data_IF_369200548151
#
_entry.id   IF_369200548151
#
_cell.length_a   1.000
_cell.length_b   1.000
_cell.length_c   1.000
_cell.angle_alpha   90.00
_cell.angle_beta   90.00
_cell.angle_gamma   90.00
#
_symmetry.space_group_name_H-M   'P 1'
#
loop_
_entity.id
_entity.type
_entity.pdbx_description
1 polymer ?
#
# COMPACT_ATOMS: atom_id res chain seq x y z
N UNK A 1 20.86 -14.61 -6.91
CA UNK A 1 19.65 -13.18 -7.12
C UNK A 1 18.89 -13.03 -7.54
N UNK A 2 17.86 -11.70 -6.45
CA UNK A 2 16.49 -11.40 -6.91
C UNK A 2 16.52 -10.24 -7.61
N UNK A 3 15.59 -9.99 -8.09
CA UNK A 3 15.57 -8.07 -8.99
C UNK A 3 14.56 -7.94 -8.00
N UNK A 4 14.80 -6.34 -7.89
CA UNK A 4 13.55 -5.54 -7.61
C UNK A 4 13.59 -4.42 -8.82
N UNK A 5 12.17 -3.72 -9.52
CA UNK A 5 12.01 -2.63 -10.38
C UNK A 5 11.39 -1.65 -9.21
N UNK A 6 12.18 -0.85 -8.94
CA UNK A 6 11.39 0.25 -8.28
C UNK A 6 12.39 0.40 -7.08
N UNK A 7 13.45 1.24 -6.48
CA UNK A 7 14.31 1.52 -5.06
C UNK A 7 14.02 2.49 -4.12
N UNK A 8 12.94 2.76 -3.85
CA UNK A 8 12.10 3.08 -3.06
C UNK A 8 12.35 2.62 -1.47
N UNK A 9 11.36 3.24 -0.74
CA UNK A 9 11.07 2.48 0.67
C UNK A 9 10.50 0.77 0.94
N UNK A 10 10.18 0.62 -0.36
CA UNK A 10 9.49 -0.78 -0.09
C UNK A 10 10.57 -1.96 -0.86
N UNK A 11 11.25 -1.52 -1.47
CA UNK A 11 12.30 -1.89 -2.15
C UNK A 11 13.64 -1.71 -1.24
N UNK A 12 13.70 -0.90 -0.47
CA UNK A 12 14.93 -1.41 0.61
C UNK A 12 14.31 -2.33 1.76
N UNK A 13 12.70 -2.48 2.31
CA UNK A 13 13.00 -3.15 3.24
C UNK A 13 12.48 -4.73 2.44
N UNK A 14 12.33 -4.68 1.35
CA UNK A 14 12.78 -6.06 0.57
C UNK A 14 14.35 -6.85 0.67
N UNK A 15 14.56 -5.50 0.31
CA UNK A 15 16.54 -5.65 0.06
C UNK A 15 17.17 -6.22 1.13
N UNK A 16 16.60 -5.78 2.56
CA UNK A 16 17.16 -5.93 3.94
C UNK A 16 16.38 -7.48 3.97
N UNK A 17 15.27 -7.67 4.01
CA UNK A 17 14.45 -9.02 4.32
C UNK A 17 15.19 -10.07 3.64
N UNK A 18 15.62 -10.02 2.07
CA UNK A 18 16.47 -10.83 1.10
C UNK A 18 17.66 -11.18 1.53
N UNK A 19 18.70 -9.78 2.07
CA UNK A 19 19.82 -10.80 2.43
C UNK A 19 19.62 -11.17 3.92
N UNK A 20 18.74 -10.83 4.62
CA UNK A 20 18.90 -11.95 6.07
C UNK A 20 18.36 -13.14 5.78
N UNK A 21 17.35 -13.14 4.66
CA UNK A 21 17.36 -14.86 3.72
C UNK A 21 18.82 -15.42 3.50
N UNK A 22 19.63 -14.68 2.45
CA UNK A 22 21.24 -15.31 2.07
C UNK A 22 20.64 -14.85 1.06
N UNK A 23 19.98 -13.75 0.12
CA UNK A 23 20.12 -13.75 -0.93
C UNK A 23 20.45 -12.54 -1.12
N UNK A 24 21.69 -12.61 -2.84
CA UNK A 24 21.67 -11.19 -3.32
C UNK A 24 20.59 -10.61 -3.99
N UNK A 25 21.02 -9.18 -4.07
CA UNK A 25 19.76 -8.41 -4.62
C UNK A 25 19.97 -7.48 -5.87
N UNK A 26 19.59 -7.27 -7.08
CA UNK A 26 19.46 -6.25 -7.92
C UNK A 26 18.46 -5.28 -8.07
N UNK A 27 18.87 -3.92 -7.62
CA UNK A 27 17.66 -3.02 -8.17
C UNK A 27 17.76 -1.99 -9.30
N UNK A 28 16.57 -2.09 -9.84
CA UNK A 28 16.42 -1.47 -11.03
C UNK A 28 15.77 0.15 -10.56
N UNK A 29 16.46 1.11 -10.56
CA UNK A 29 15.81 2.81 -10.27
C UNK A 29 16.67 3.85 -10.87
N UNK A 30 16.28 4.58 -11.56
CA UNK A 30 16.65 5.81 -12.05
C UNK A 30 16.98 6.74 -11.05
N UNK A 31 17.30 6.87 -9.83
CA UNK A 31 17.76 8.26 -8.65
C UNK A 31 19.13 6.86 -8.30
N UNK A 32 20.29 7.61 -8.51
CA UNK A 32 21.39 7.03 -8.18
C UNK A 32 21.59 6.99 -6.74
N UNK A 33 20.66 7.95 -6.00
CA UNK A 33 20.81 7.63 -4.47
C UNK A 33 19.57 6.80 -4.03
N UNK A 34 19.06 6.07 -4.60
CA UNK A 34 17.59 4.83 -4.39
C UNK A 34 17.81 4.57 -3.14
N UNK A 35 16.66 4.45 -1.64
CA UNK A 35 16.61 3.79 -1.18
C UNK A 35 17.24 2.52 -0.84
N UNK A 36 16.81 1.69 -1.75
CA UNK A 36 16.83 -0.06 -2.26
C UNK A 36 18.91 -0.02 -2.80
N UNK A 37 19.02 0.51 -3.33
CA UNK A 37 20.19 0.26 -3.98
C UNK A 37 20.95 0.56 -2.80
N UNK A 38 21.17 1.55 -2.25
CA UNK A 38 22.49 1.67 -0.88
C UNK A 38 22.56 0.54 -0.42
N UNK A 39 21.57 -0.64 -0.29
CA UNK A 39 21.81 -1.51 0.02
C UNK A 39 21.64 -2.76 -0.91
N UNK A 40 21.45 -2.50 -2.14
CA UNK A 40 21.61 -3.60 -2.87
C UNK A 40 23.08 -4.28 -3.56
N UNK A 41 23.13 -5.54 -3.60
CA UNK A 41 24.62 -6.02 -4.58
C UNK A 41 24.73 -5.36 -6.09
N UNK A 42 23.71 -4.89 -6.53
CA UNK A 42 23.76 -4.66 -7.50
C UNK A 42 22.61 -3.39 -8.16
N UNK A 43 23.07 -2.13 -8.39
CA UNK A 43 22.96 -0.67 -8.86
C UNK A 43 22.58 -0.61 -10.18
N UNK A 44 21.42 -0.61 -10.96
CA UNK A 44 20.92 -0.91 -12.22
C UNK A 44 20.42 0.14 -12.52
N UNK A 45 21.20 1.78 -12.81
CA UNK A 45 20.49 2.80 -12.48
C UNK A 45 20.23 3.58 -13.66
N UNK A 46 18.90 3.07 -14.12
CA UNK A 46 18.56 3.55 -15.61
C UNK A 46 16.57 3.56 -15.42
N UNK A 47 16.27 3.95 -16.22
CA UNK A 47 14.62 4.38 -16.55
C UNK A 47 14.05 2.82 -16.54
N UNK A 48 12.89 2.78 -15.99
CA UNK A 48 11.94 1.83 -15.58
C UNK A 48 11.47 0.54 -16.92
N UNK A 49 11.79 1.39 -18.27
CA UNK A 49 11.40 1.18 -19.54
C UNK A 49 12.57 1.12 -20.85
N UNK A 50 13.83 1.03 -19.83
CA UNK A 50 15.29 1.02 -20.78
C UNK A 50 15.26 -0.61 -20.92
N UNK A 51 15.05 -1.02 -21.95
CA UNK A 51 15.63 -2.71 -22.93
C UNK A 51 16.74 -3.54 -22.11
N UNK A 52 17.75 -2.26 -21.95
CA UNK A 52 19.00 -3.11 -21.84
C UNK A 52 18.94 -3.52 -20.17
N UNK A 53 18.43 -2.05 -19.80
CA UNK A 53 18.33 -2.56 -17.95
C UNK A 53 17.04 -3.26 -17.39
N UNK A 54 16.01 -3.87 -18.57
CA UNK A 54 15.19 -5.17 -18.14
C UNK A 54 16.21 -6.17 -18.35
N UNK A 55 16.47 -6.29 -19.70
CA UNK A 55 17.74 -7.67 -20.07
C UNK A 55 18.10 -8.02 -18.80
N UNK A 56 19.43 -6.70 -18.16
CA UNK A 56 20.26 -7.17 -17.27
C UNK A 56 19.48 -7.65 -16.08
N UNK A 57 18.42 -6.87 -15.82
CA UNK A 57 17.53 -7.69 -14.44
C UNK A 57 16.94 -9.36 -14.82
N UNK A 58 16.23 -8.85 -15.67
CA UNK A 58 16.11 -10.60 -15.91
C UNK A 58 16.70 -11.57 -16.11
N UNK A 59 18.41 -11.37 -15.72
CA UNK A 59 19.12 -12.59 -15.23
C UNK A 59 18.34 -12.71 -14.28
N UNK A 60 18.04 -12.34 -13.04
CA UNK A 60 17.78 -12.55 -11.56
C UNK A 60 16.58 -13.49 -11.97
N UNK A 61 17.31 -14.53 -10.72
CA UNK A 61 16.41 -15.83 -10.68
C UNK A 61 14.64 -15.27 -10.48
N UNK A 62 13.93 -14.32 -9.95
CA UNK A 62 13.09 -13.76 -9.94
C UNK A 62 12.92 -12.07 -9.62
N UNK A 63 11.86 -11.83 -10.08
CA UNK A 63 11.45 -10.24 -10.54
C UNK A 63 10.23 -9.82 -9.44
N UNK A 64 10.33 -9.02 -9.02
CA UNK A 64 9.05 -8.25 -7.72
C UNK A 64 9.43 -6.76 -8.33
N UNK A 65 8.66 -6.08 -8.36
CA UNK A 65 7.89 -4.62 -7.93
C UNK A 65 7.43 -3.95 -6.57
N UNK A 66 8.28 -3.12 -6.22
CA UNK A 66 7.94 -2.04 -5.17
C UNK A 66 6.67 -1.24 -5.34
N UNK A 67 6.33 -0.52 -6.35
CA UNK A 67 5.75 0.47 -6.77
C UNK A 67 4.59 0.18 -7.63
N UNK A 68 3.62 1.04 -7.54
CA UNK A 68 1.97 0.81 -8.19
C UNK A 68 1.86 0.98 -9.87
N UNK A 69 2.60 2.28 -9.79
CA UNK A 69 2.88 2.62 -10.93
C UNK A 69 4.46 2.30 -12.11
N UNK A 70 4.45 1.34 -11.41
CA UNK A 70 5.36 0.17 -12.12
C UNK A 70 5.07 -0.25 -14.03
N UNK A 71 5.62 -0.11 -14.95
CA UNK A 71 5.36 0.12 -16.16
C UNK A 71 4.70 -1.52 -16.37
N UNK A 72 3.47 -2.09 -16.62
CA UNK A 72 3.19 -2.89 -16.82
C UNK A 72 3.72 -3.98 -17.64
N UNK A 73 3.95 -3.48 -19.07
CA UNK A 73 4.62 -3.74 -20.05
C UNK A 73 6.20 -4.08 -19.76
N UNK A 74 7.18 -3.78 -18.90
CA UNK A 74 8.38 -4.06 -18.85
C UNK A 74 8.56 -5.26 -17.57
N UNK A 75 6.80 -5.40 -16.78
CA UNK A 75 6.94 -6.41 -16.19
C UNK A 75 6.65 -7.90 -16.94
N UNK A 76 5.67 -7.78 -17.91
CA UNK A 76 5.71 -8.65 -19.07
C UNK A 76 6.90 -9.05 -19.93
N UNK A 77 7.46 -7.99 -20.06
CA UNK A 77 8.92 -8.35 -20.93
C UNK A 77 9.54 -8.62 -19.92
N UNK A 78 9.88 -8.92 -19.11
CA UNK A 78 10.56 -9.39 -18.01
C UNK A 78 10.30 -10.84 -18.07
N UNK A 79 8.77 -10.91 -17.84
CA UNK A 79 8.34 -12.44 -17.59
C UNK A 79 8.39 -13.51 -18.98
N UNK A 80 9.17 -12.89 -19.74
CA UNK A 80 9.31 -13.69 -21.45
C UNK A 80 10.49 -14.01 -20.12
N UNK A 81 11.20 -14.13 -19.82
CA UNK A 81 12.70 -14.50 -19.60
C UNK A 81 13.17 -15.13 -18.14
N UNK A 82 12.50 -14.42 -17.26
CA UNK A 82 12.23 -15.06 -15.75
C UNK A 82 11.30 -14.54 -15.15
N UNK A 83 10.89 -14.76 -13.84
CA UNK A 83 9.84 -14.96 -13.04
C UNK A 83 9.15 -14.02 -12.70
N UNK A 84 8.31 -13.27 -12.90
CA UNK A 84 7.71 -11.88 -12.26
C UNK A 84 6.59 -12.11 -11.52
N UNK A 85 6.65 -11.88 -9.80
CA UNK A 85 5.71 -11.58 -8.82
C UNK A 85 5.88 -10.41 -7.84
N UNK A 86 4.09 -9.84 -8.27
CA UNK A 86 2.91 -10.19 -8.89
C UNK A 86 3.40 -9.71 -10.43
N UNK A 87 2.20 -10.64 -10.88
CA UNK A 87 2.17 -10.71 -12.47
C UNK A 87 2.10 -8.81 -13.10
N UNK A 88 2.73 -8.79 -13.99
CA UNK A 88 2.04 -7.13 -14.63
C UNK A 88 0.54 -6.87 -14.89
N UNK A 89 0.08 -8.25 -15.43
CA UNK A 89 -1.74 -8.06 -15.38
C UNK A 89 -1.92 -7.56 -13.99
N UNK A 90 -1.91 -8.34 -13.10
CA UNK A 90 -1.99 -8.12 -11.91
C UNK A 90 -1.96 -6.49 -11.36
N UNK A 91 -0.93 -5.70 -11.52
CA UNK A 91 -0.83 -4.89 -11.71
C UNK A 91 -1.31 -3.22 -12.24
N UNK A 92 -1.72 -4.25 -13.60
CA UNK A 92 -2.43 -3.07 -14.36
C UNK A 92 -3.73 -3.26 -14.15
N UNK A 93 -4.71 -3.61 -13.22
CA UNK A 93 -5.44 -4.07 -12.82
C UNK A 93 -5.86 -3.06 -11.76
N UNK A 94 -4.87 -2.78 -11.17
CA UNK A 94 -4.35 -1.57 -9.79
C UNK A 94 -4.45 -0.49 -10.15
N UNK A 95 -3.75 -0.17 -11.38
CA UNK A 95 -3.34 1.04 -12.01
C UNK A 95 -4.50 1.80 -12.59
N UNK A 96 -5.61 0.75 -12.83
CA UNK A 96 -7.17 1.75 -13.31
C UNK A 96 -7.78 1.02 -12.34
N UNK A 97 -8.62 2.32 -11.80
CA UNK A 97 -10.35 1.96 -10.87
C UNK A 97 -10.89 1.66 -11.64
N UNK A 98 -11.38 1.73 -13.09
CA UNK A 98 -12.28 0.93 -13.29
C UNK A 98 -12.09 -0.38 -13.46
N UNK A 99 -10.73 -1.09 -13.91
CA UNK A 99 -10.76 -2.67 -13.90
C UNK A 99 -10.82 -2.75 -12.25
N UNK A 100 -10.15 -2.11 -11.50
CA UNK A 100 -9.81 -3.26 -10.08
C UNK A 100 -11.56 -2.83 -9.46
N UNK A 101 -12.45 -2.14 -9.72
CA UNK A 101 -13.68 -2.40 -9.47
C UNK A 101 -14.61 -3.25 -10.10
N UNK A 102 -14.22 -3.31 -11.51
CA UNK A 102 -14.82 -4.63 -12.00
C UNK A 102 -14.33 -6.16 -11.73
N UNK A 103 -13.04 -6.42 -11.12
CA UNK A 103 -11.89 -7.17 -10.55
C UNK A 103 -12.86 -7.71 -9.50
N UNK A 104 -12.65 -6.63 -8.58
CA UNK A 104 -13.57 -6.77 -7.44
C UNK A 104 -15.34 -7.19 -7.33
N UNK A 105 -15.98 -6.49 -8.49
CA UNK A 105 -16.82 -7.10 -8.56
C UNK A 105 -17.45 -8.79 -9.19
N UNK A 106 -16.35 -8.82 -10.14
CA UNK A 106 -16.43 -10.21 -10.42
C UNK A 106 -15.55 -11.28 -9.29
N UNK A 107 -15.03 -10.99 -8.63
CA UNK A 107 -15.05 -12.08 -7.34
C UNK A 107 -15.81 -11.94 -6.32
N UNK A 108 -17.32 -11.52 -6.37
CA UNK A 108 -18.64 -11.25 -5.48
C UNK A 108 -18.31 -10.47 -4.57
N UNK A 109 -17.50 -9.38 -4.43
CA UNK A 109 -17.02 -8.70 -3.67
C UNK A 109 -18.29 -7.12 -3.98
N UNK A 110 -18.36 -6.21 -2.99
CA UNK A 110 -18.52 -5.48 -3.05
C UNK A 110 -17.58 -4.01 -3.08
N UNK A 111 -18.02 -2.66 -3.51
CA UNK A 111 -16.98 -1.83 -3.72
C UNK A 111 -17.86 -0.28 -3.42
N UNK A 112 -17.95 0.61 -2.94
CA UNK A 112 -18.63 1.88 -3.52
C UNK A 112 -19.57 1.96 -4.12
N UNK A 113 -20.63 2.45 -4.77
CA UNK A 113 -21.78 2.72 -5.73
C UNK A 113 -20.91 3.63 -6.91
N UNK A 114 -20.63 3.29 -7.92
CA UNK A 114 -19.55 4.14 -9.30
C UNK A 114 -20.17 3.53 -10.01
N UNK A 115 -19.91 5.23 -10.89
CA UNK A 115 -19.94 5.45 -12.41
C UNK A 115 -18.80 5.53 -13.47
N UNK A 116 -18.17 4.76 -14.18
CA UNK A 116 -17.30 4.87 -14.97
C UNK A 116 -17.53 6.31 -15.63
N UNK A 117 -16.81 6.90 -16.02
CA UNK A 117 -16.65 8.29 -16.95
C UNK A 117 -15.81 8.64 -17.88
N UNK A 118 -16.30 7.92 -19.05
CA UNK A 118 -15.38 8.18 -20.20
C UNK A 118 -14.90 9.42 -20.92
N UNK A 119 -16.29 9.80 -21.38
CA UNK A 119 -16.91 11.13 -21.66
C UNK A 119 -18.03 11.94 -20.29
N UNK A 120 -18.09 13.07 -21.28
CA UNK A 120 -19.00 14.02 -20.56
C UNK A 120 -20.37 13.45 -20.99
N UNK A 121 -20.76 12.97 -21.95
CA UNK A 121 -21.84 12.02 -21.77
C UNK A 121 -22.82 11.19 -20.99
N UNK A 122 -21.46 10.58 -20.34
CA UNK A 122 -22.00 9.68 -19.08
C UNK A 122 -22.32 9.87 -18.20
N UNK A 123 -22.21 11.95 -17.94
CA UNK A 123 -22.92 12.53 -16.63
C UNK A 123 -24.18 12.51 -16.76
N UNK A 124 -25.47 12.11 -17.08
CA UNK A 124 -26.27 12.29 -16.79
C UNK A 124 -26.80 12.47 -15.71
N UNK A 125 -27.74 13.50 -15.08
CA UNK A 125 -28.06 13.26 -14.28
C UNK A 125 -29.25 12.81 -13.64
N UNK A 126 -29.46 11.59 -14.11
CA UNK A 126 -30.24 9.83 -13.64
C UNK A 126 -29.17 9.54 -13.06
N UNK A 127 -27.82 9.37 -14.05
CA UNK A 127 -26.71 8.51 -13.68
C UNK A 127 -26.06 9.41 -12.52
N UNK A 128 -25.97 10.65 -12.14
CA UNK A 128 -24.90 10.95 -11.11
C UNK A 128 -25.82 11.11 -9.98
N UNK A 129 -27.05 11.20 -9.82
CA UNK A 129 -28.46 11.77 -8.27
C UNK A 129 -28.21 10.72 -7.69
N UNK A 130 -27.98 9.62 -7.76
CA UNK A 130 -27.98 8.52 -6.68
C UNK A 130 -26.37 8.11 -6.17
N UNK A 131 -25.24 8.81 -6.88
CA UNK A 131 -24.05 8.87 -6.36
C UNK A 131 -23.62 10.20 -5.73
N UNK A 132 -24.43 11.09 -5.41
CA UNK A 132 -24.42 12.26 -4.34
C UNK A 132 -24.53 12.01 -2.99
N UNK A 133 -24.00 12.49 -2.01
CA UNK A 133 -22.59 13.22 -2.35
C UNK A 133 -21.70 12.37 -3.11
N UNK A 134 -21.18 13.01 -3.91
CA UNK A 134 -20.01 12.16 -4.58
C UNK A 134 -18.65 12.45 -4.72
N UNK A 135 -17.58 11.37 -5.31
CA UNK A 135 -16.22 12.09 -5.64
C UNK A 135 -15.95 11.32 -6.98
N UNK A 136 -15.91 12.97 -7.75
CA UNK A 136 -15.00 12.37 -8.92
C UNK A 136 -13.60 11.75 -8.65
N UNK A 137 -12.89 10.88 -9.14
CA UNK A 137 -11.06 10.43 -9.16
C UNK A 137 -10.65 10.31 -10.96
N UNK A 138 -9.78 10.42 -11.22
CA UNK A 138 -9.44 9.97 -12.42
C UNK A 138 -9.36 8.73 -12.03
N UNK A 139 -9.25 8.36 -13.36
CA UNK A 139 -9.24 6.22 -13.30
C UNK A 139 -8.04 5.58 -13.21
N UNK A 140 -7.04 6.51 -13.54
CA UNK A 140 -5.39 6.24 -13.37
C UNK A 140 -4.36 6.93 -12.80
N UNK A 141 -3.27 6.83 -12.43
CA UNK A 141 -2.37 8.20 -11.52
C UNK A 141 -2.90 8.53 -10.21
N UNK A 142 -4.05 8.42 -9.91
CA UNK A 142 -4.43 8.95 -8.63
C UNK A 142 -4.00 7.99 -7.26
N UNK A 143 -3.13 9.41 -6.26
CA UNK A 143 -2.42 8.83 -5.11
C UNK A 143 -2.30 9.29 -4.20
N UNK A 144 -2.55 9.71 -2.55
CA UNK A 144 -2.72 10.12 -1.55
C UNK A 144 -3.56 11.38 -1.26
N UNK A 145 -4.41 10.98 -2.68
CA UNK A 145 -5.72 12.12 -2.68
C UNK A 145 -5.77 13.15 -3.64
N UNK A 146 -4.56 12.82 -4.58
CA UNK A 146 -4.57 13.87 -5.59
C UNK A 146 -5.61 12.90 -6.93
N UNK A 147 -5.81 13.90 -7.71
CA UNK A 147 -6.28 13.69 -8.98
C UNK A 147 -8.41 13.55 -8.53
N UNK A 148 -8.73 13.98 -7.37
CA UNK A 148 -9.95 13.62 -7.16
C UNK A 148 -10.78 14.74 -6.63
N UNK A 149 -12.23 14.97 -6.97
CA UNK A 149 -12.97 16.00 -6.91
C UNK A 149 -13.95 15.97 -6.20
N UNK A 150 -14.65 16.19 -5.09
CA UNK A 150 -15.80 16.11 -4.12
C UNK A 150 -16.93 17.41 -5.20
N UNK A 151 -18.17 16.52 -4.97
CA UNK A 151 -19.25 16.85 -5.79
C UNK A 151 -20.48 16.60 -5.03
N UNK A 152 -21.58 17.79 -5.15
CA UNK A 152 -22.69 17.81 -4.49
C UNK A 152 -23.40 17.86 -5.59
N UNK A 153 -23.52 18.32 -6.47
CA UNK A 153 -24.72 17.82 -7.69
C UNK A 153 -24.16 17.51 -9.39
N UNK A 154 -24.81 17.23 -10.45
CA UNK A 154 -24.91 16.76 -11.59
C UNK A 154 -23.86 17.83 -12.53
N UNK A 155 -23.89 19.08 -12.14
CA UNK A 155 -23.32 20.13 -12.88
C UNK A 155 -21.74 20.43 -12.02
N UNK A 156 -21.62 20.08 -10.64
CA UNK A 156 -20.26 20.31 -10.19
C UNK A 156 -19.21 18.61 -10.78
N UNK A 157 -20.22 17.43 -10.58
CA UNK A 157 -19.57 16.55 -11.30
C UNK A 157 -19.18 16.44 -13.23
N UNK A 158 -20.38 17.71 -13.76
CA UNK A 158 -19.88 17.63 -15.47
C UNK A 158 -18.50 18.79 -14.87
N UNK A 159 -18.24 19.59 -14.28
CA UNK A 159 -17.09 20.73 -14.31
C UNK A 159 -16.22 20.00 -13.46
N UNK A 160 -16.05 18.81 -12.07
CA UNK A 160 -14.77 18.23 -12.40
C UNK A 160 -14.52 17.31 -12.90
N UNK A 161 -15.15 16.55 -14.02
CA UNK A 161 -14.48 15.70 -14.99
C UNK A 161 -14.23 16.82 -15.86
N UNK A 162 -14.41 18.31 -16.40
CA UNK A 162 -13.59 18.78 -16.98
C UNK A 162 -12.38 19.38 -16.69
N UNK A 163 -12.08 19.71 -15.01
CA UNK A 163 -10.93 20.06 -14.30
C UNK A 163 -10.16 18.81 -14.34
N UNK A 164 -10.55 17.49 -14.41
CA UNK A 164 -9.65 17.07 -13.81
C UNK A 164 -8.69 15.97 -15.62
N UNK A 165 -9.26 17.26 -16.89
CA UNK A 165 -8.54 17.46 -18.18
C UNK A 165 -9.88 15.94 -18.78
N UNK A 166 -10.50 15.96 -18.46
CA UNK A 166 -11.68 14.86 -19.20
C UNK A 166 -10.98 13.59 -19.78
N UNK A 167 -9.80 13.37 -18.66
CA UNK A 167 -9.74 11.93 -19.11
C UNK A 167 -10.38 10.84 -18.04
N UNK A 168 -10.37 9.48 -18.35
CA UNK A 168 -11.35 8.41 -17.90
C UNK A 168 -11.07 8.71 -16.57
N UNK A 169 -12.74 8.49 -15.84
CA UNK A 169 -13.10 8.77 -14.19
C UNK A 169 -13.85 7.94 -13.98
N UNK A 170 -13.66 8.05 -12.44
CA UNK A 170 -14.90 7.32 -11.77
C UNK A 170 -15.54 8.40 -10.96
N UNK A 171 -17.03 8.71 -10.74
CA UNK A 171 -17.91 9.03 -9.87
C UNK A 171 -17.99 8.29 -8.83
N UNK A 172 -17.60 7.96 -8.18
CA UNK A 172 -18.45 7.10 -6.13
C UNK A 172 -18.87 7.99 -5.39
N UNK A 173 -19.73 7.05 -4.67
CA UNK A 173 -20.32 7.51 -3.46
C UNK A 173 -19.69 7.53 -2.44
N UNK A 174 -19.83 9.04 -1.95
CA UNK A 174 -19.36 8.85 -0.19
C UNK A 174 -20.55 8.74 0.20
N UNK A 175 -19.61 7.43 1.45
CA UNK A 175 -19.88 6.90 2.27
C UNK A 175 -19.67 7.09 3.80
N UNK A 176 -20.69 6.47 4.57
CA UNK A 176 -20.61 6.82 6.09
C UNK A 176 -20.04 5.71 6.82
N UNK A 177 -19.01 5.95 6.80
CA UNK A 177 -17.30 4.73 7.46
C UNK A 177 -17.42 5.11 8.69
N UNK A 178 -17.57 4.15 9.00
CA UNK A 178 -17.02 3.29 10.60
C UNK A 178 -15.87 3.57 10.63
N UNK A 179 -15.14 2.70 10.28
CA UNK A 179 -13.02 3.08 9.87
C UNK A 179 -12.86 2.29 8.61
N UNK A 180 -11.68 2.78 8.46
CA UNK A 180 -10.84 2.08 7.55
C UNK A 180 -10.14 0.82 7.89
N UNK A 181 -9.99 -0.15 7.19
CA UNK A 181 -9.26 -1.10 7.63
C UNK A 181 -8.12 -2.24 6.20
N UNK A 182 -7.18 -2.32 6.37
CA UNK A 182 -6.48 -3.10 5.51
C UNK A 182 -6.39 -4.49 5.92
N UNK A 183 -6.63 -5.50 4.82
CA UNK A 183 -5.61 -7.20 5.13
C UNK A 183 -4.52 -6.94 4.49
N UNK A 184 -2.89 -7.49 4.65
CA UNK A 184 -2.28 -7.69 3.79
C UNK A 184 -2.33 -9.50 3.34
N UNK A 185 -2.75 -9.78 1.92
CA UNK A 185 -2.88 -10.95 1.64
C UNK A 185 -1.06 -11.82 1.24
N UNK A 186 -0.83 -13.07 1.59
CA UNK A 186 0.61 -13.48 0.88
C UNK A 186 0.31 -14.91 0.20
N UNK A 187 -0.03 -14.63 -0.59
CA UNK A 187 -0.20 -15.94 -1.55
C UNK A 187 0.55 -16.56 -2.47
N UNK A 188 0.82 -17.46 -2.69
CA UNK A 188 1.61 -18.79 -3.13
C UNK A 188 0.73 -19.35 -4.86
N UNK A 189 -0.35 -19.76 -4.16
CA UNK A 189 -1.26 -20.81 -4.85
C UNK A 189 -2.44 -21.07 -4.02
N UNK A 190 -3.19 -21.38 -4.35
CA UNK A 190 -5.17 -21.50 -3.80
C UNK A 190 -4.84 -22.33 -2.49
N UNK A 191 -3.42 -23.52 -2.12
CA UNK A 191 -3.25 -23.89 -0.81
C UNK A 191 -2.67 -23.35 0.02
N UNK A 192 -1.85 -22.15 -0.77
CA UNK A 192 -0.80 -21.88 0.47
C UNK A 192 -0.62 -19.93 -0.13
N UNK A 193 -1.78 -19.75 1.23
CA UNK A 193 -2.49 -18.28 1.54
C UNK A 193 -2.37 -18.05 3.10
N UNK A 194 -1.61 -16.62 3.75
CA UNK A 194 -1.90 -16.26 4.55
C UNK A 194 -2.22 -15.11 4.95
N UNK A 195 -3.16 -14.76 5.84
CA UNK A 195 -3.49 -13.33 5.61
C UNK A 195 -2.46 -12.43 7.36
N UNK A 196 -2.32 -11.47 7.64
CA UNK A 196 -1.99 -11.01 8.54
C UNK A 196 -3.00 -10.35 8.75
N UNK A 197 -3.26 -9.92 10.22
CA UNK A 197 -4.57 -9.34 11.24
C UNK A 197 -4.64 -8.25 10.13
N UNK A 198 -5.78 -8.03 10.53
CA UNK A 198 -6.29 -6.56 9.97
C UNK A 198 -6.13 -5.67 10.65
N UNK A 199 -5.51 -4.40 9.93
CA UNK A 199 -5.21 -3.17 10.70
C UNK A 199 -6.16 -2.27 10.65
N UNK A 200 -6.53 -1.50 11.22
CA UNK A 200 -7.62 -0.50 11.25
C UNK A 200 -6.46 0.69 10.89
N UNK A 201 -6.96 1.64 9.82
CA UNK A 201 -6.17 2.75 9.51
C UNK A 201 -6.47 4.10 9.72
N UNK A 202 -5.77 5.07 9.75
CA UNK A 202 -6.11 6.39 10.06
C UNK A 202 -5.39 6.66 8.80
N UNK A 203 -5.96 7.90 8.09
CA UNK A 203 -5.52 8.73 7.10
C UNK A 203 -5.94 10.25 7.87
N UNK A 204 -5.14 10.90 8.00
CA UNK A 204 -4.38 12.57 8.28
C UNK A 204 -4.56 13.02 6.46
N UNK A 205 -5.17 14.06 5.90
CA UNK A 205 -5.05 14.61 4.82
C UNK A 205 -5.05 13.88 4.00
N UNK A 206 -5.76 12.54 3.52
CA UNK A 206 -5.40 11.84 2.38
C UNK A 206 -4.14 10.98 2.67
N UNK A 207 -3.40 10.82 3.40
CA UNK A 207 -2.16 9.99 3.78
C UNK A 207 -2.38 9.24 5.02
N UNK A 208 -1.71 7.75 5.33
CA UNK A 208 -1.69 7.19 6.15
C UNK A 208 -1.34 7.61 7.45
N UNK A 209 -1.60 7.96 8.49
CA UNK A 209 -1.37 8.53 9.45
C UNK A 209 -0.93 7.31 10.64
N UNK A 210 -1.80 6.20 10.53
CA UNK A 210 -1.81 5.01 11.71
C UNK A 210 -1.83 3.90 11.04
N UNK A 211 -1.71 2.78 11.64
CA UNK A 211 -1.91 1.68 11.30
C UNK A 211 -1.99 0.55 12.85
N UNK A 212 -3.40 0.75 13.17
CA UNK A 212 -4.03 0.04 14.82
C UNK A 212 -4.26 -1.66 14.61
N UNK A 213 -3.29 -2.53 15.08
CA UNK A 213 -3.62 -3.87 15.11
C UNK A 213 -3.26 -4.47 16.39
N UNK A 214 -4.47 -5.48 16.72
CA UNK A 214 -5.57 -5.58 16.11
C UNK A 214 -6.64 -4.80 15.87
N UNK A 215 -6.97 -4.42 14.50
CA UNK A 215 -8.00 -3.64 14.12
C UNK A 215 -9.47 -3.72 15.24
N UNK A 216 -9.95 -2.43 15.91
CA UNK A 216 -10.36 -2.23 16.59
C UNK A 216 -11.88 -2.82 16.54
N UNK A 217 -11.94 -3.85 16.04
CA UNK A 217 -13.69 -4.53 15.00
C UNK A 217 -13.66 -5.93 15.85
N UNK A 218 -15.00 -6.24 15.97
CA UNK A 218 -15.49 -8.00 16.39
C UNK A 218 -14.65 -8.45 15.63
N UNK A 219 -13.94 -10.01 16.38
CA UNK A 219 -13.05 -10.82 15.72
C UNK A 219 -14.13 -11.39 14.02
N UNK A 220 -15.41 -11.57 14.09
CA UNK A 220 -15.87 -11.96 13.64
C UNK A 220 -15.59 -11.23 12.05
N UNK A 221 -15.68 -9.72 12.22
CA UNK A 221 -15.80 -8.79 11.15
C UNK A 221 -14.06 -8.51 10.39
N UNK A 222 -13.12 -8.99 11.52
CA UNK A 222 -12.32 -9.14 10.93
C UNK A 222 -11.59 -10.84 10.28
N UNK A 223 -12.44 -11.21 10.70
CA UNK A 223 -12.36 -13.10 9.77
C UNK A 223 -12.64 -12.86 8.25
N UNK A 224 -14.34 -11.68 8.48
CA UNK A 224 -14.36 -11.95 7.32
C UNK A 224 -14.11 -10.66 6.08
N UNK A 225 -13.14 -10.00 6.96
CA UNK A 225 -12.07 -8.73 5.99
C UNK A 225 -11.12 -9.59 5.32
N UNK A 226 -10.80 -10.86 6.12
CA UNK A 226 -9.39 -11.82 5.72
C UNK A 226 -9.95 -12.51 4.65
N UNK A 227 -11.57 -13.37 4.48
CA UNK A 227 -12.15 -14.22 3.59
C UNK A 227 -12.02 -13.36 2.36
N UNK A 228 -12.40 -12.28 2.41
CA UNK A 228 -12.89 -11.19 1.53
C UNK A 228 -11.57 -11.04 0.58
N UNK A 229 -10.73 -10.83 1.81
CA UNK A 229 -9.00 -10.50 0.75
C UNK A 229 -8.74 -11.33 0.27
N UNK A 230 -8.84 -12.64 0.92
CA UNK A 230 -8.23 -13.65 0.52
C UNK A 230 -9.48 -14.29 -1.49
N UNK A 231 -10.11 -13.90 -1.11
CA UNK A 231 -11.23 -14.55 -2.31
C UNK A 231 -10.75 -13.70 -3.77
N UNK A 232 -10.43 -12.11 -3.23
CA UNK A 232 -10.32 -11.27 -4.05
C UNK A 232 -8.93 -11.44 -4.90
N UNK A 233 -7.97 -11.97 -4.02
CA UNK A 233 -6.65 -12.39 -4.73
C UNK A 233 -6.66 -13.63 -4.99
N UNK A 234 -7.36 -14.44 -4.92
CA UNK A 234 -7.64 -15.72 -5.86
C UNK A 234 -8.03 -15.84 -7.28
N UNK A 235 -9.50 -14.79 -7.23
CA UNK A 235 -10.04 -14.40 -8.17
C UNK A 235 -9.14 -13.24 -9.45
N UNK A 236 -8.11 -12.74 -9.16
CA UNK A 236 -6.89 -12.53 -9.68
C UNK A 236 -6.13 -13.17 -10.19
N UNK A 237 -5.86 -14.45 -9.87
CA UNK A 237 -4.80 -15.82 -9.42
C UNK A 237 -3.63 -15.03 -8.71
N UNK A 238 -3.29 -13.89 -8.31
CA UNK A 238 -2.51 -13.30 -7.63
C UNK A 238 -1.25 -14.03 -6.83
N UNK A 239 -0.10 -14.19 -7.18
CA UNK A 239 1.31 -14.54 -6.55
C UNK A 239 1.59 -13.24 -6.09
N UNK A 240 2.23 -13.04 -4.18
CA UNK A 240 2.79 -12.20 -3.85
C UNK A 240 2.01 -11.67 -3.04
N UNK A 241 2.70 -10.96 -2.16
CA UNK A 241 1.67 -10.13 -1.42
C UNK A 241 0.70 -8.48 -1.71
N UNK A 242 -0.35 -8.63 -1.46
CA UNK A 242 -1.25 -7.58 -1.79
C UNK A 242 -2.24 -7.80 -0.54
N UNK A 243 -2.47 -5.64 -0.79
CA UNK A 243 -2.90 -5.03 0.28
C UNK A 243 -4.12 -5.09 -0.84
N UNK A 244 -5.24 -5.08 0.50
CA UNK A 244 -6.94 -5.00 0.19
C UNK A 244 -6.90 -3.73 1.29
N UNK A 245 -7.66 -2.97 0.58
CA UNK A 245 -7.88 -1.36 1.55
C UNK A 245 -9.59 -1.99 1.70
N UNK A 246 -10.33 -1.87 3.10
CA UNK A 246 -11.63 -1.93 3.16
C UNK A 246 -12.09 -1.03 4.14
N UNK A 247 -13.22 -0.82 3.46
CA UNK A 247 -14.07 0.36 3.89
C UNK A 247 -15.48 -0.45 5.18
N UNK A 248 -15.14 -0.23 6.16
CA UNK A 248 -16.19 -0.19 7.38
C UNK A 248 -17.70 0.46 7.48
N UNK A 249 -18.66 0.31 6.90
CA UNK A 249 -19.62 1.27 7.00
C UNK A 249 -20.37 0.77 7.90
N UNK A 250 -21.04 2.02 8.56
CA UNK A 250 -22.12 2.02 9.61
C UNK A 250 -21.99 1.13 10.58
N UNK A 251 -22.45 1.19 11.69
CA UNK A 251 -22.72 0.32 13.05
C UNK A 251 -22.95 -1.54 13.09
N UNK A 252 -23.20 -1.16 11.56
CA UNK A 252 -23.45 -3.25 11.45
C UNK A 252 -22.03 -3.87 10.86
N UNK A 253 -21.37 -2.54 10.23
CA UNK A 253 -19.87 -3.34 9.83
C UNK A 253 -19.66 -3.50 8.69
N UNK A 254 -20.40 -3.19 7.67
CA UNK A 254 -20.57 -3.80 6.37
C UNK A 254 -19.42 -3.66 5.67
N UNK A 255 -19.00 -4.70 5.28
CA UNK A 255 -17.51 -4.33 5.01
C UNK A 255 -17.41 -4.28 2.69
N UNK A 256 -16.73 -3.58 2.64
CA UNK A 256 -16.48 -3.02 1.46
C UNK A 256 -14.89 -2.96 1.08
N UNK A 257 -15.29 -3.15 -0.21
CA UNK A 257 -13.04 -3.21 -0.77
C UNK A 257 -13.34 -1.42 -1.51
N UNK A 258 -12.50 -1.14 -0.59
CA UNK A 258 -12.39 0.48 -1.02
C UNK A 258 -11.04 0.20 -2.86
N UNK A 259 -10.05 0.03 -2.54
CA UNK A 259 -8.93 -0.45 -3.47
C UNK A 259 -7.60 -1.27 -2.96
N UNK A 260 -7.14 -1.81 -4.20
CA UNK A 260 -5.53 -2.80 -4.17
C UNK A 260 -4.80 -2.14 -4.14
N UNK A 261 -3.29 -2.85 -3.49
CA UNK A 261 -2.44 -2.73 -3.65
C UNK A 261 -1.62 -4.06 -3.46
N UNK A 262 -0.64 -4.33 -5.46
CA UNK A 262 -0.01 -5.26 -5.48
C UNK A 262 1.38 -5.15 -5.20
N UNK A 263 1.26 -5.20 -4.41
CA UNK A 263 2.96 -5.07 -3.59
C UNK A 263 2.60 -5.08 -1.81
N UNK A 264 3.89 -5.21 -1.39
CA UNK A 264 3.62 -4.75 0.12
C UNK A 264 3.40 -3.22 0.49
N UNK A 265 2.83 -2.73 1.53
CA UNK A 265 1.91 -1.71 1.77
C UNK A 265 2.34 -0.98 3.06
N UNK A 266 2.26 0.27 2.99
CA UNK A 266 2.64 1.17 3.79
C UNK A 266 1.74 0.50 5.41
N UNK A 267 0.15 0.27 5.30
CA UNK A 267 -0.19 -0.43 6.65
C UNK A 267 0.38 -1.66 7.23
N UNK A 268 1.20 -2.32 6.07
CA UNK A 268 1.59 -3.77 6.92
C UNK A 268 3.14 -3.27 7.35
N UNK A 269 3.26 -2.19 7.63
CA UNK A 269 4.56 -2.09 8.11
C UNK A 269 4.93 -2.65 9.64
N UNK A 270 3.88 -2.44 10.25
CA UNK A 270 3.78 -2.79 11.53
C UNK A 270 3.90 -4.54 11.47
N UNK A 271 4.21 -5.17 10.87
CA UNK A 271 4.15 -6.64 10.78
C UNK A 271 6.10 -6.94 10.42
N UNK A 272 7.10 -5.94 10.95
CA UNK A 272 8.08 -5.91 10.67
C UNK A 272 8.78 -6.15 12.50
N UNK A 273 8.15 -5.05 13.34
CA UNK A 273 8.17 -5.30 14.82
C UNK A 273 7.09 -6.32 15.60
N UNK A 274 5.64 -7.05 15.06
CA UNK A 274 5.06 -7.10 15.87
C UNK A 274 4.13 -8.68 15.18
N UNK A 275 4.82 -9.37 14.17
CA UNK A 275 4.42 -10.86 13.34
C UNK A 275 5.82 -11.45 13.58
N UNK A 276 5.15 -12.67 13.77
CA UNK A 276 5.93 -14.18 13.25
C UNK A 276 6.97 -13.61 12.18
N UNK A 277 6.06 -13.30 11.19
CA UNK A 277 7.51 -13.07 9.69
C UNK A 277 6.75 -11.42 9.26
N UNK A 278 7.39 -10.90 8.44
CA UNK A 278 7.18 -9.60 7.77
C UNK A 278 6.76 -9.53 6.28
N UNK A 279 5.71 -8.69 6.13
CA UNK A 279 5.13 -8.41 4.28
C UNK A 279 6.59 -8.55 3.60
N UNK A 280 7.63 -8.26 3.96
CA UNK A 280 8.83 -7.93 2.65
C UNK A 280 9.79 -9.69 2.80
N UNK A 281 9.68 -10.51 3.99
CA UNK A 281 10.14 -11.64 4.06
C UNK A 281 8.89 -12.64 3.43
N UNK A 282 8.08 -12.11 3.31
CA UNK A 282 6.81 -13.06 2.33
C UNK A 282 6.90 -12.77 1.17
N UNK A 283 7.04 -11.24 0.52
CA UNK A 283 7.24 -10.99 -0.96
C UNK A 283 8.35 -12.11 -1.13
N UNK A 284 9.64 -12.17 -0.31
CA UNK A 284 10.80 -13.03 -0.80
C UNK A 284 10.20 -14.27 -0.87
N UNK A 285 10.03 -15.03 -0.05
CA UNK A 285 9.22 -16.30 -0.07
C UNK A 285 8.38 -16.51 -1.06
N UNK A 286 7.29 -16.07 -1.41
CA UNK A 286 6.59 -16.11 -2.61
C UNK A 286 7.07 -16.24 -4.00
N UNK A 287 7.95 -15.71 -4.29
CA UNK A 287 8.85 -14.55 -5.44
C UNK A 287 9.55 -16.14 -5.86
N UNK A 288 10.00 -16.23 -4.48
CA UNK A 288 11.02 -17.37 -4.50
C UNK A 288 10.03 -18.98 -5.24
N UNK A 289 8.96 -19.11 -5.18
CA UNK A 289 8.19 -20.14 -4.64
C UNK A 289 8.19 -20.94 -3.30
N UNK A 290 8.50 -20.64 -2.49
CA UNK A 290 8.58 -20.79 -0.97
C UNK A 290 7.22 -20.57 -0.36
N UNK A 291 6.63 -21.76 0.49
CA UNK A 291 5.37 -21.46 1.14
C UNK A 291 5.33 -19.57 2.21
N UNK A 292 4.24 -19.64 2.45
CA UNK A 292 4.57 -18.39 3.04
C UNK A 292 4.66 -19.03 4.29
N UNK A 293 5.45 -17.79 5.22
CA UNK A 293 5.72 -17.84 7.16
C UNK A 293 3.83 -17.68 7.57
N UNK A 294 4.54 -17.87 8.80
CA UNK A 294 3.42 -17.47 9.97
C UNK A 294 3.54 -15.98 10.22
N UNK A 295 2.04 -15.42 9.81
CA UNK A 295 1.94 -14.32 10.35
C UNK A 295 1.27 -13.86 11.47
N UNK A 296 0.89 -14.54 12.68
CA UNK A 296 0.86 -14.42 13.86
C UNK A 296 0.96 -13.31 14.24
N UNK A 297 0.28 -12.63 15.30
CA UNK A 297 0.66 -11.06 15.60
C UNK A 297 1.41 -11.97 16.76
N UNK A 298 2.47 -11.11 17.39
CA UNK A 298 3.48 -11.78 18.48
C UNK A 298 3.20 -10.16 19.92
N UNK A 299 2.75 -9.10 19.11
CA UNK A 299 2.32 -8.07 20.23
C UNK A 299 1.08 -7.09 19.57
N UNK A 300 0.64 -6.39 20.90
CA UNK A 300 -0.60 -5.24 19.62
C UNK A 300 0.84 -4.11 19.46
N UNK A 301 0.05 -3.59 18.31
CA UNK A 301 1.05 -2.57 18.18
C UNK A 301 -0.17 -1.25 17.24
N UNK A 302 0.77 -0.11 17.30
CA UNK A 302 0.18 1.34 16.39
C UNK A 302 1.51 1.18 15.55
N UNK A 303 1.71 1.02 14.25
CA UNK A 303 2.31 1.91 13.28
C UNK A 303 1.99 3.46 13.34
N UNK A 304 3.13 4.57 13.48
CA UNK A 304 2.89 5.44 12.89
C UNK A 304 4.07 6.02 12.01
N UNK A 305 3.04 6.95 10.47
CA UNK A 305 4.12 7.38 9.88
C UNK A 305 4.97 8.45 10.16
N UNK A 306 6.47 8.79 9.76
CA UNK A 306 6.56 9.63 9.91
C UNK A 306 7.23 10.47 8.24
N UNK A 307 6.48 11.72 8.35
CA UNK A 307 6.25 12.78 6.96
C UNK A 307 7.68 13.55 7.23
N UNK A 308 8.14 14.35 6.12
CA UNK A 308 8.97 15.01 6.26
C UNK A 308 9.27 16.44 6.99
N UNK A 309 7.93 16.60 6.95
CA UNK A 309 7.17 17.87 7.77
C UNK A 309 7.91 17.90 9.28
N UNK A 310 8.25 16.80 10.29
CA UNK A 310 9.14 16.67 11.08
C UNK A 310 10.56 16.74 11.10
N UNK A 311 11.25 16.98 10.05
CA UNK A 311 12.27 17.36 9.64
C UNK A 311 12.60 18.80 10.42
N UNK A 312 13.53 19.48 10.57
CA UNK A 312 14.16 20.55 10.97
C UNK A 312 14.84 21.04 9.60
N UNK A 313 15.06 22.40 9.46
CA UNK A 313 15.52 23.51 8.31
C UNK A 313 17.34 22.76 8.14
N UNK A 314 17.93 22.05 9.33
CA UNK A 314 19.24 21.41 9.74
C UNK A 314 18.84 20.28 9.11
N UNK A 315 17.99 19.69 9.02
CA UNK A 315 17.88 18.47 8.14
C UNK A 315 18.03 17.36 9.27
N UNK A 316 18.04 17.97 10.71
CA UNK A 316 18.18 17.34 12.25
C UNK A 316 16.30 16.65 12.67
N UNK A 317 15.97 15.75 13.27
CA UNK A 317 15.03 15.33 14.34
C UNK A 317 15.21 14.88 15.37
N UNK A 318 14.84 14.88 16.39
CA UNK A 318 15.27 14.71 17.91
C UNK A 318 14.48 13.24 18.25
N UNK A 319 15.14 11.88 17.95
CA UNK A 319 14.97 10.50 18.30
C UNK A 319 14.69 10.52 19.38
N UNK A 320 15.20 11.15 20.63
CA UNK A 320 15.04 10.70 21.96
C UNK A 320 13.99 10.24 22.67
N UNK A 321 12.61 11.22 22.41
CA UNK A 321 11.56 10.41 23.02
C UNK A 321 11.16 9.12 22.26
N UNK A 322 11.16 8.53 21.05
CA UNK A 322 11.20 7.54 20.68
C UNK A 322 11.77 6.20 21.00
N UNK A 323 13.15 6.55 21.17
CA UNK A 323 14.54 6.10 21.77
C UNK A 323 14.69 5.98 23.02
N UNK A 324 14.52 6.40 23.87
CA UNK A 324 14.40 6.57 25.37
C UNK A 324 13.27 4.92 25.56
N UNK A 325 12.27 4.52 24.67
CA UNK A 325 11.28 3.06 25.32
C UNK A 325 11.50 2.33 24.37
N UNK A 326 11.69 1.38 25.39
CA UNK A 326 12.26 0.21 25.01
C UNK A 326 10.96 -1.21 23.96
N UNK A 327 9.58 -0.39 24.05
CA UNK A 327 8.20 -0.46 23.39
C UNK A 327 8.33 0.17 22.39
N UNK A 328 9.39 0.82 21.58
CA UNK A 328 9.18 1.51 20.23
C UNK A 328 10.43 0.88 18.96
N UNK A 329 10.01 0.54 17.80
CA UNK A 329 10.88 0.28 16.72
C UNK A 329 10.81 1.45 16.04
N UNK A 330 12.07 2.17 15.88
CA UNK A 330 12.29 3.45 14.96
C UNK A 330 12.60 3.01 13.29
N UNK A 331 11.88 2.89 12.37
CA UNK A 331 12.87 2.55 10.84
C UNK A 331 12.49 3.75 10.24
N UNK A 332 13.60 4.16 9.71
CA UNK A 332 13.91 4.99 8.80
C UNK A 332 14.52 4.65 6.99
N UNK A 333 14.14 5.38 6.07
CA UNK A 333 14.22 5.08 5.07
C UNK A 333 15.43 5.39 4.32
N UNK A 334 15.97 6.38 4.71
CA UNK A 334 17.91 6.67 4.57
C UNK A 334 17.39 7.98 3.37
N UNK A 335 16.09 8.90 2.98
CA UNK A 335 16.06 9.56 2.14
C UNK A 335 16.44 10.77 2.44
N UNK A 336 17.46 11.18 1.72
CA UNK A 336 18.20 12.57 1.48
C UNK A 336 17.24 13.67 1.67
N UNK A 337 16.23 14.22 0.85
CA UNK A 337 15.24 15.11 0.96
C UNK A 337 14.40 15.14 1.93
N UNK A 338 14.21 15.88 2.86
CA UNK A 338 12.41 15.60 3.45
C UNK A 338 11.79 16.66 2.89
N UNK A 339 11.04 16.32 2.24
CA UNK A 339 10.14 17.24 2.09
C UNK A 339 8.94 16.85 2.51
N UNK A 340 7.65 18.36 2.50
CA UNK A 340 6.57 17.77 2.95
C UNK A 340 5.91 17.13 2.85
N UNK A 341 4.94 15.80 3.57
CA UNK A 341 3.83 15.00 2.83
C UNK A 341 4.81 13.85 2.97
N UNK A 342 5.89 13.86 2.75
CA UNK A 342 6.77 13.02 1.97
C UNK A 342 7.47 12.04 3.13
N UNK A 343 6.80 10.46 3.03
CA UNK A 343 6.86 9.66 3.75
C UNK A 343 8.97 9.27 3.96
N UNK A 344 9.44 9.66 5.38
CA UNK A 344 10.80 9.11 5.58
C UNK A 344 11.03 8.20 6.60
N UNK A 345 10.27 7.73 7.07
CA UNK A 345 10.42 6.50 8.02
C UNK A 345 8.83 6.34 8.76
N UNK A 346 8.78 4.99 9.81
CA UNK A 346 7.74 4.96 10.15
C UNK A 346 8.37 4.42 11.91
N UNK A 347 7.57 4.70 13.00
CA UNK A 347 7.41 3.86 13.75
C UNK A 347 6.78 2.88 14.16
N UNK A 348 6.92 1.88 15.06
CA UNK A 348 6.28 0.98 15.90
C UNK A 348 6.02 1.05 16.55
N UNK A 349 4.57 1.01 18.01
CA UNK A 349 4.54 1.16 19.43
C UNK A 349 4.09 -0.28 19.62
N UNK A 350 4.94 -0.62 20.03
CA UNK A 350 4.14 -2.55 20.76
C UNK A 350 4.11 -1.74 22.07
N UNK A 351 2.82 -3.17 22.57
CA UNK A 351 1.95 -3.23 23.86
C UNK A 351 1.59 -4.34 24.45
N UNK A 352 1.75 -4.94 25.10
CA UNK A 352 1.32 -6.49 25.90
C UNK A 352 -0.43 -6.48 26.42
N UNK A 353 -0.80 -5.22 26.19
CA UNK A 353 -2.40 -4.98 27.41
C UNK A 353 -3.00 -4.97 25.97
N UNK A 354 -2.98 -4.01 24.87
CA UNK A 354 -4.14 -3.68 24.01
C UNK A 354 -3.66 -2.85 22.90
N UNK A 355 -4.51 -2.42 21.48
CA UNK A 355 -4.18 -1.80 20.61
C UNK A 355 -4.06 -0.45 20.54
N UNK A 356 -5.27 -0.05 21.77
CA UNK A 356 -5.48 1.00 22.31
C UNK A 356 -4.59 1.84 22.94
N UNK A 357 -3.71 1.19 23.55
CA UNK A 357 -2.60 1.64 24.74
C UNK A 357 -1.52 2.72 23.60
N UNK A 358 -1.37 1.31 22.25
CA UNK A 358 -0.01 1.34 21.60
C UNK A 358 -0.39 2.44 20.56
N UNK A 359 -1.75 2.89 20.35
CA UNK A 359 -2.16 3.97 19.53
C UNK A 359 -1.96 5.15 20.51
N UNK A 360 -2.83 5.44 21.93
CA UNK A 360 -2.30 6.65 22.54
C UNK A 360 -1.04 6.54 22.73
N UNK A 361 -0.13 6.17 22.82
CA UNK A 361 1.59 6.43 23.54
C UNK A 361 1.82 6.79 21.70
N UNK A 362 1.56 5.58 20.44
CA UNK A 362 1.91 6.22 19.29
C UNK A 362 1.27 8.04 19.05
N UNK A 363 -0.06 7.91 18.96
CA UNK A 363 0.02 9.41 18.89
C UNK A 363 0.62 10.68 20.05
N UNK A 364 1.17 10.12 21.34
CA UNK A 364 1.34 11.23 21.89
C UNK A 364 3.09 11.42 21.52
N UNK A 365 3.32 10.64 20.92
CA UNK A 365 4.94 10.81 20.75
C UNK A 365 4.73 11.12 19.27
N UNK A 366 4.28 10.96 18.39
CA UNK A 366 4.14 11.69 17.01
C UNK A 366 3.80 13.61 17.68
N UNK A 367 2.90 13.89 18.70
CA UNK A 367 3.03 14.74 18.34
C UNK A 367 4.50 15.86 19.04
N UNK A 368 5.00 14.76 19.83
CA UNK A 368 6.06 15.35 20.90
C UNK A 368 6.91 15.51 19.56
N UNK A 369 7.60 14.95 18.38
CA UNK A 369 8.03 14.89 17.39
C UNK A 369 7.72 16.18 16.38
N UNK A 370 6.45 16.50 16.11
CA UNK A 370 6.36 17.73 15.81
C UNK A 370 6.24 19.39 16.80
N UNK A 371 6.26 18.70 17.59
CA UNK A 371 7.05 20.50 18.88
C UNK A 371 8.28 20.33 18.18
N UNK A 372 8.32 21.12 17.05
CA UNK A 372 9.16 22.09 17.06
C UNK A 372 9.71 22.90 18.65
N UNK A 373 11.14 22.43 19.01
CA UNK A 373 12.14 22.74 19.77
C UNK A 373 12.13 24.72 19.72
N UNK A 374 11.40 25.18 20.36
CA UNK A 374 11.25 26.75 20.74
C UNK A 374 12.74 27.21 21.22
#
# INVERSE_FOLDING_TARGET
>A
MLGILGGGQLGRMFTVAAKQMGYSVTVLDPDPNSPAAALADKHICAPYDDLGALADLSTCAAVTTEFENVNAQAMRALALETRVCPSGDSVEIAQNRIQEKAWIAKAGLETAPYLPVTQEADLTDEAVEPLLPGIVKTAMLGYDGKGQVRVSSPEEARAAFKQLGGVPCVLEKMLNLHSEISVIVCRLNSQQVKCFPPAENRHEDGILAYSIVPARLPDEVQKQAQEMACRLAEAMNYVGVLAVEIFVIGNDHKLIVNEIAPRPHNSGHYTLDACASNQFEQQVRLMCGLPPADTRLLSCCSMANLLGDIWLPSGKVNWLPLLQRPDVCLHLYGKKDARPKRKMGHFTVLSSQSADIAFMLAHKLQRQLQRKEK
#
